data_IF_899887075735
#
_entry.id   IF_899887075735
#
_cell.length_a   1.000
_cell.length_b   1.000
_cell.length_c   1.000
_cell.angle_alpha   90.00
_cell.angle_beta   90.00
_cell.angle_gamma   90.00
#
_symmetry.space_group_name_H-M   'P 1'
#
loop_
_entity.id
_entity.type
_entity.pdbx_description
1 polymer ?
#
# COMPACT_ATOMS: atom_id res chain seq x y z
N UNK A 1 28.80 49.24 8.22
CA UNK A 1 29.17 48.35 7.25
C UNK A 1 28.60 48.58 5.44
N UNK A 2 30.08 48.45 5.14
CA UNK A 2 30.38 48.68 3.61
C UNK A 2 28.99 48.32 2.80
N UNK A 3 28.53 49.51 1.46
CA UNK A 3 27.80 49.39 0.63
C UNK A 3 27.83 47.92 -0.22
N UNK A 4 28.77 47.49 -0.16
CA UNK A 4 29.17 45.99 -1.20
C UNK A 4 28.23 44.82 0.36
N UNK A 5 28.10 45.23 1.22
CA UNK A 5 28.19 44.14 2.19
C UNK A 5 26.12 44.62 2.54
N UNK A 6 25.85 46.24 2.36
CA UNK A 6 24.37 46.22 2.45
C UNK A 6 24.10 45.35 0.96
N UNK A 7 24.18 45.97 -0.07
CA UNK A 7 24.00 45.36 -1.52
C UNK A 7 23.76 43.37 -1.67
N UNK A 8 24.59 43.11 -0.53
CA UNK A 8 24.98 41.50 -0.40
C UNK A 8 23.47 40.77 0.22
N UNK A 9 23.39 41.82 1.34
CA UNK A 9 22.27 41.38 1.82
C UNK A 9 21.24 41.50 1.81
N UNK A 10 20.75 42.91 0.96
CA UNK A 10 19.94 42.96 0.09
C UNK A 10 19.33 42.06 -0.97
N UNK A 11 20.35 41.27 -1.84
CA UNK A 11 20.29 40.40 -2.50
C UNK A 11 20.07 38.67 -2.05
N UNK A 12 20.53 38.44 -1.12
CA UNK A 12 20.08 37.62 -0.34
C UNK A 12 18.75 37.73 0.43
N UNK A 13 18.49 38.62 0.56
CA UNK A 13 17.11 38.50 1.15
C UNK A 13 16.02 38.69 0.16
N UNK A 14 16.32 39.25 -1.18
CA UNK A 14 15.11 38.89 -2.02
C UNK A 14 14.93 37.97 -2.71
N UNK A 15 16.72 36.94 -2.73
CA UNK A 15 16.42 35.83 -2.97
C UNK A 15 15.69 34.84 -2.09
N UNK A 16 15.86 34.97 -0.55
CA UNK A 16 15.32 34.45 0.38
C UNK A 16 13.88 34.72 0.20
N UNK A 17 13.10 35.95 -0.47
CA UNK A 17 11.84 36.07 -0.27
C UNK A 17 10.88 35.44 -1.71
N UNK A 18 12.05 35.01 -2.63
CA UNK A 18 11.57 34.44 -4.17
C UNK A 18 11.66 32.89 -4.15
N UNK A 19 12.52 32.48 -2.99
CA UNK A 19 12.18 31.12 -2.62
C UNK A 19 11.43 30.46 -1.68
N UNK A 20 10.66 31.82 -0.95
CA UNK A 20 9.34 31.49 -0.36
C UNK A 20 8.07 31.63 -1.44
N UNK A 21 8.34 30.95 -2.43
CA UNK A 21 6.89 30.62 -3.50
C UNK A 21 6.43 29.71 -2.22
N UNK A 22 6.02 30.08 -1.39
CA UNK A 22 5.07 29.27 -0.51
C UNK A 22 4.21 27.94 -1.28
N UNK A 23 4.70 26.87 -0.98
CA UNK A 23 3.81 25.81 -1.77
C UNK A 23 2.29 25.54 -1.03
N UNK A 24 1.76 27.02 -1.48
CA UNK A 24 0.19 26.89 -0.90
C UNK A 24 -0.46 25.89 -1.61
N UNK A 25 -0.29 24.73 -1.21
CA UNK A 25 -1.48 23.63 -1.66
C UNK A 25 -2.65 23.97 -1.13
N UNK A 26 -3.13 24.38 -2.46
CA UNK A 26 -4.82 24.32 -2.20
C UNK A 26 -4.98 23.05 -1.44
N UNK A 27 -6.43 23.32 -0.44
CA UNK A 27 -6.91 22.28 0.59
C UNK A 27 -8.51 22.83 -0.22
N UNK A 28 -8.81 21.18 -1.20
CA UNK A 28 -7.90 19.89 -1.52
C UNK A 28 -6.81 19.89 -2.15
N UNK A 29 -5.80 19.23 -2.02
CA UNK A 29 -4.65 19.21 -3.13
C UNK A 29 -5.20 19.14 -4.65
N UNK A 30 -4.95 19.87 -5.59
CA UNK A 30 -5.29 20.11 -6.85
C UNK A 30 -6.57 20.48 -7.24
N UNK A 31 -7.63 21.06 -6.24
CA UNK A 31 -8.47 21.04 -6.49
C UNK A 31 -9.19 22.93 -6.08
N UNK A 32 -10.12 23.13 -6.82
CA UNK A 32 -10.44 24.59 -6.05
C UNK A 32 -11.55 24.35 -5.41
N UNK A 33 -12.04 23.36 -5.11
CA UNK A 33 -13.23 23.15 -4.44
C UNK A 33 -13.45 21.75 -3.31
N UNK A 34 -13.39 22.00 -2.25
CA UNK A 34 -13.73 21.08 -1.31
C UNK A 34 -14.88 20.45 -1.01
N UNK A 35 -15.40 19.56 -1.37
CA UNK A 35 -16.25 18.52 -1.04
C UNK A 35 -16.13 18.53 0.48
N UNK A 36 -17.51 18.27 1.31
CA UNK A 36 -17.07 17.44 2.60
C UNK A 36 -18.80 16.76 2.62
N UNK A 37 -18.49 15.74 2.97
CA UNK A 37 -20.13 14.47 3.37
C UNK A 37 -20.25 13.84 4.34
N UNK A 38 -21.23 14.33 4.80
CA UNK A 38 -21.47 13.93 6.46
C UNK A 38 -22.40 12.83 6.30
N UNK A 39 -22.40 11.64 6.47
CA UNK A 39 -23.39 10.79 6.66
C UNK A 39 -24.42 11.11 7.80
N UNK A 40 -25.30 10.71 7.82
CA UNK A 40 -26.45 10.68 9.45
C UNK A 40 -25.85 9.93 10.51
N UNK A 41 -24.88 9.33 9.90
CA UNK A 41 -23.91 7.99 10.89
C UNK A 41 -22.81 8.78 11.30
N UNK A 42 -22.33 8.58 12.81
CA UNK A 42 -20.95 9.21 12.95
C UNK A 42 -19.77 8.12 12.20
N UNK A 43 -20.14 7.00 12.61
CA UNK A 43 -19.37 5.73 12.58
C UNK A 43 -19.12 5.16 10.53
N UNK A 44 -20.09 5.70 10.01
CA UNK A 44 -20.45 5.32 8.82
C UNK A 44 -21.28 3.92 8.71
N UNK A 45 -21.45 3.54 9.89
CA UNK A 45 -22.15 1.86 9.30
C UNK A 45 -23.41 2.14 9.95
N UNK A 46 -24.15 1.43 8.77
CA UNK A 46 -25.38 1.39 9.09
C UNK A 46 -26.03 -0.15 9.42
N UNK A 47 -27.91 -0.96 10.14
CA UNK A 47 -27.53 -2.03 9.74
C UNK A 47 -28.09 -2.41 8.47
N UNK A 48 -28.51 -3.38 7.84
CA UNK A 48 -28.94 -4.14 6.72
C UNK A 48 -30.65 -3.50 6.95
N UNK A 49 -31.04 -3.30 5.96
CA UNK A 49 -32.56 -2.55 5.76
C UNK A 49 -32.57 -1.41 6.94
N UNK A 50 -31.29 -0.83 7.23
CA UNK A 50 -31.62 0.82 7.42
C UNK A 50 -31.23 1.89 6.62
N UNK A 51 -32.15 3.25 6.75
CA UNK A 51 -31.88 4.20 5.64
C UNK A 51 -30.97 4.84 5.91
N UNK A 52 -29.90 5.28 5.16
CA UNK A 52 -28.91 6.19 5.00
C UNK A 52 -28.94 7.20 4.04
N UNK A 53 -28.74 8.68 4.59
CA UNK A 53 -28.76 9.73 3.75
C UNK A 53 -27.17 10.04 4.21
N UNK A 54 -26.65 11.09 3.15
CA UNK A 54 -25.30 12.25 3.41
C UNK A 54 -26.26 13.52 3.21
N UNK A 55 -25.43 14.12 3.78
CA UNK A 55 -25.41 15.78 3.50
C UNK A 55 -23.93 15.80 3.08
N UNK A 56 -24.03 16.61 1.64
CA UNK A 56 -22.88 17.26 0.79
C UNK A 56 -22.65 18.12 0.65
N UNK A 57 -21.92 18.88 0.84
CA UNK A 57 -21.48 20.08 1.09
C UNK A 57 -20.54 20.89 -0.31
N UNK A 58 -20.31 21.68 -0.92
CA UNK A 58 -19.47 22.13 -1.64
C UNK A 58 -18.95 23.52 -1.69
N UNK A 59 -17.59 23.37 -1.51
CA UNK A 59 -17.17 24.98 -0.96
C UNK A 59 -15.94 24.92 -2.18
N UNK A 60 -15.89 26.48 -2.46
CA UNK A 60 -14.70 27.29 -3.58
C UNK A 60 -14.18 28.17 -2.75
N UNK A 61 -12.33 27.70 -2.62
CA UNK A 61 -11.87 28.52 -1.60
C UNK A 61 -12.38 29.25 -0.20
N UNK A 62 -13.01 27.60 0.25
CA UNK A 62 -13.67 28.11 1.45
C UNK A 62 -14.98 29.06 1.53
N UNK A 63 -15.03 29.03 0.12
CA UNK A 63 -16.83 29.53 0.22
C UNK A 63 -17.50 28.65 -0.26
N UNK A 64 -18.41 28.64 0.56
CA UNK A 64 -20.14 27.77 0.24
C UNK A 64 -20.77 27.77 -1.19
N UNK A 65 -20.63 26.87 -1.70
CA UNK A 65 -21.04 27.23 -3.63
C UNK A 65 -22.59 26.82 -3.25
N UNK A 66 -23.41 28.25 -3.26
CA UNK A 66 -24.90 28.66 -3.35
C UNK A 66 -25.61 28.25 -5.18
N UNK A 67 -26.59 27.31 -5.28
CA UNK A 67 -27.77 27.05 -6.52
C UNK A 67 -26.84 26.00 -7.38
N UNK A 68 -25.57 25.49 -7.00
CA UNK A 68 -24.81 24.31 -7.91
C UNK A 68 -26.01 23.22 -7.75
N UNK A 69 -26.00 22.78 -9.06
CA UNK A 69 -26.48 21.37 -9.37
C UNK A 69 -25.82 20.55 -9.64
N UNK A 70 -25.95 19.53 -8.20
CA UNK A 70 -25.51 18.18 -7.86
C UNK A 70 -26.31 17.45 -8.63
N UNK A 71 -25.37 16.27 -9.39
CA UNK A 71 -25.77 15.19 -10.03
C UNK A 71 -25.27 13.98 -9.20
N UNK A 72 -26.10 12.77 -9.16
CA UNK A 72 -25.48 11.70 -8.14
C UNK A 72 -26.09 10.55 -8.90
N UNK A 73 -25.43 9.52 -8.80
CA UNK A 73 -25.21 8.17 -8.58
C UNK A 73 -25.58 7.22 -7.73
N UNK A 74 -25.88 6.19 -7.29
CA UNK A 74 -26.05 5.56 -6.01
C UNK A 74 -25.96 4.03 -6.75
N UNK A 75 -25.04 2.95 -5.80
CA UNK A 75 -25.05 2.01 -6.15
C UNK A 75 -24.30 0.82 -5.26
N UNK A 76 -24.03 -0.03 -5.53
CA UNK A 76 -22.76 -0.99 -4.75
C UNK A 76 -21.69 -0.63 -4.74
N UNK A 77 -20.75 -0.49 -3.72
CA UNK A 77 -18.96 -0.57 -4.59
C UNK A 77 -18.66 -1.39 -5.14
N UNK A 78 -17.77 -0.57 -6.33
CA UNK A 78 -17.48 -0.81 -7.94
C UNK A 78 -18.65 -1.33 -9.04
N UNK A 79 -20.35 -1.30 -8.30
CA UNK A 79 -21.49 -1.99 -8.63
C UNK A 79 -21.89 -0.68 -9.53
N UNK A 80 -22.24 -1.09 -11.16
CA UNK A 80 -23.32 -0.03 -11.59
C UNK A 80 -24.52 1.02 -10.83
N UNK A 81 -24.91 1.56 -11.17
CA UNK A 81 -25.71 2.36 -10.32
C UNK A 81 -27.47 2.06 -10.01
N UNK A 82 -27.90 1.82 -9.35
CA UNK A 82 -29.14 1.75 -9.24
C UNK A 82 -30.48 2.54 -8.63
N UNK A 83 -29.60 3.92 -8.41
CA UNK A 83 -30.18 4.94 -8.06
C UNK A 83 -29.65 6.12 -8.73
N UNK A 84 -30.81 7.15 -9.23
CA UNK A 84 -29.61 8.08 -9.91
C UNK A 84 -30.39 9.32 -9.66
N UNK A 85 -30.23 10.86 -9.61
CA UNK A 85 -31.23 12.21 -9.08
C UNK A 85 -29.84 13.07 -9.39
N UNK A 86 -30.81 14.58 -8.60
CA UNK A 86 -29.79 15.49 -8.64
C UNK A 86 -30.42 16.43 -7.69
N UNK A 87 -29.79 17.14 -6.75
CA UNK A 87 -30.09 18.23 -5.68
C UNK A 87 -29.70 19.56 -6.14
N UNK A 88 -30.11 20.63 -5.44
CA UNK A 88 -29.68 21.63 -5.78
C UNK A 88 -28.84 22.52 -4.62
N UNK A 89 -27.84 22.50 -4.52
CA UNK A 89 -26.57 23.21 -3.49
C UNK A 89 -27.55 24.29 -2.53
N UNK A 90 -28.40 24.49 -1.43
CA UNK A 90 -28.68 25.69 -0.60
C UNK A 90 -27.58 25.90 0.53
N UNK A 91 -27.27 27.09 0.42
CA UNK A 91 -26.51 27.68 1.04
C UNK A 91 -24.96 26.68 1.48
N UNK A 92 -24.61 25.88 0.07
CA UNK A 92 -23.38 25.28 -0.10
C UNK A 92 -23.73 23.66 0.52
N UNK A 93 -25.08 23.50 0.71
CA UNK A 93 -25.44 21.70 2.00
C UNK A 93 -26.68 21.40 0.57
N UNK A 94 -26.49 19.90 0.96
CA UNK A 94 -27.81 19.44 0.29
C UNK A 94 -28.02 17.93 0.37
N UNK A 95 -29.04 17.16 0.96
CA UNK A 95 -28.96 16.11 1.72
C UNK A 95 -29.27 15.32 0.87
N UNK A 96 -28.73 13.85 0.16
CA UNK A 96 -28.84 13.20 -0.53
C UNK A 96 -29.55 11.36 0.13
N UNK A 97 -30.45 11.06 -0.17
CA UNK A 97 -30.88 9.80 0.43
C UNK A 97 -30.12 8.57 -0.68
N UNK A 98 -28.98 7.99 0.27
CA UNK A 98 -28.14 7.10 -0.23
C UNK A 98 -28.90 5.54 -0.13
N UNK A 99 -30.24 5.84 0.48
CA UNK A 99 -31.04 4.26 0.60
C UNK A 99 -30.81 3.47 1.31
N UNK A 100 -30.79 2.17 1.05
CA UNK A 100 -31.03 0.95 2.49
C UNK A 100 -30.09 -0.80 1.32
N UNK A 101 -29.68 -1.51 2.25
CA UNK A 101 -29.04 -2.37 1.58
C UNK A 101 -29.81 -3.42 2.44
N UNK A 102 -30.54 -4.30 1.07
CA UNK A 102 -31.16 -5.94 2.41
C UNK A 102 -29.78 -6.77 2.41
N UNK A 103 -28.80 -6.67 2.05
CA UNK A 103 -27.61 -7.63 2.17
C UNK A 103 -26.55 -6.95 2.88
N UNK A 104 -25.57 -7.98 3.63
CA UNK A 104 -24.29 -6.69 4.12
C UNK A 104 -23.64 -6.54 2.99
N UNK A 105 -22.63 -5.12 3.02
CA UNK A 105 -22.42 -4.48 1.69
C UNK A 105 -21.59 -2.93 2.29
N UNK A 106 -21.79 -2.80 1.08
CA UNK A 106 -21.38 -1.16 1.30
C UNK A 106 -22.57 -0.53 -0.79
N UNK A 107 -22.93 0.86 0.23
CA UNK A 107 -23.35 1.52 -0.92
C UNK A 107 -22.51 3.25 -1.68
N UNK A 108 -22.00 3.03 -2.55
CA UNK A 108 -21.15 4.18 -2.78
C UNK A 108 -22.35 5.40 -3.50
N UNK A 109 -22.31 6.71 -3.22
CA UNK A 109 -22.51 7.53 -3.29
C UNK A 109 -21.97 8.18 -4.48
N UNK A 110 -21.81 8.36 -5.81
CA UNK A 110 -21.26 9.24 -6.76
C UNK A 110 -21.56 10.47 -6.97
N UNK A 111 -20.90 11.45 -6.74
CA UNK A 111 -21.78 13.29 -7.02
C UNK A 111 -20.63 14.27 -8.12
N UNK A 112 -21.53 14.54 -8.84
CA UNK A 112 -20.32 15.16 -10.04
C UNK A 112 -21.58 16.98 -9.62
N UNK A 113 -20.67 18.31 -10.13
CA UNK A 113 -21.50 19.30 -10.03
C UNK A 113 -20.33 19.96 -10.76
N UNK A 114 -21.02 21.02 -11.62
CA UNK A 114 -20.06 22.03 -12.23
C UNK A 114 -20.34 23.69 -12.08
N UNK A 115 -19.07 23.84 -11.84
CA UNK A 115 -19.17 24.92 -11.03
C UNK A 115 -17.49 25.86 -11.99
N UNK A 116 -18.21 27.04 -12.47
CA UNK A 116 -17.34 28.29 -13.68
C UNK A 116 -17.31 27.53 -14.69
N UNK A 117 -17.54 26.71 -15.33
CA UNK A 117 -17.83 25.62 -16.49
C UNK A 117 -16.76 24.10 -16.15
N UNK A 118 -16.18 24.19 -15.03
CA UNK A 118 -15.39 23.10 -14.52
C UNK A 118 -15.67 21.99 -13.58
N UNK A 119 -16.33 20.55 -14.23
CA UNK A 119 -16.83 19.63 -13.54
C UNK A 119 -16.02 18.96 -12.46
N UNK A 120 -16.16 19.11 -11.16
CA UNK A 120 -15.68 18.22 -10.09
C UNK A 120 -16.61 17.16 -10.03
N UNK A 121 -16.03 16.08 -9.42
CA UNK A 121 -16.49 14.42 -9.38
C UNK A 121 -16.23 14.42 -7.39
N UNK A 122 -16.99 13.58 -6.99
CA UNK A 122 -16.58 13.11 -5.76
C UNK A 122 -17.07 11.99 -5.32
N UNK A 123 -16.87 11.07 -4.04
CA UNK A 123 -17.99 10.17 -4.47
C UNK A 123 -17.73 10.06 -2.41
N UNK A 124 -18.72 9.19 -1.80
CA UNK A 124 -19.11 8.69 -0.47
C UNK A 124 -19.10 7.23 -0.42
N UNK A 125 -18.86 6.68 0.46
CA UNK A 125 -19.20 5.01 0.62
C UNK A 125 -19.56 4.90 2.49
N UNK A 126 -21.01 4.04 2.21
CA UNK A 126 -21.22 3.76 3.67
C UNK A 126 -21.72 2.29 3.79
N UNK A 127 -21.25 1.93 4.84
CA UNK A 127 -21.17 0.46 5.27
C UNK A 127 -22.86 0.11 5.75
N UNK A 128 -23.17 -1.22 5.14
CA UNK A 128 -24.60 -1.85 5.58
C UNK A 128 -24.02 -3.68 6.37
N UNK A 129 -24.13 -3.51 7.97
CA UNK A 129 -23.55 -4.49 8.24
C UNK A 129 -22.17 -5.01 8.19
N UNK A 130 -21.10 -4.39 7.80
CA UNK A 130 -19.86 -4.98 7.12
C UNK A 130 -19.22 -6.16 7.74
N UNK A 131 -19.56 -6.10 9.04
CA UNK A 131 -19.12 -7.55 9.69
C UNK A 131 -19.64 -8.64 9.37
N UNK A 132 -20.93 -8.86 8.69
CA UNK A 132 -21.47 -9.62 8.72
C UNK A 132 -20.58 -10.44 7.06
N UNK A 133 -20.34 -9.94 5.97
CA UNK A 133 -19.72 -10.22 4.98
C UNK A 133 -18.86 -11.63 4.87
N UNK A 134 -19.70 -12.17 3.85
CA UNK A 134 -18.94 -14.07 3.50
C UNK A 134 -18.16 -13.75 2.50
N UNK A 135 -17.27 -14.56 2.61
CA UNK A 135 -16.39 -15.08 1.40
C UNK A 135 -17.23 -14.91 0.17
N UNK A 136 -16.89 -14.14 -1.02
CA UNK A 136 -18.00 -14.65 -2.41
C UNK A 136 -17.43 -15.94 -2.71
N UNK A 137 -15.95 -16.21 -2.51
CA UNK A 137 -15.37 -17.65 -2.99
C UNK A 137 -15.54 -18.77 -2.31
N UNK A 138 -15.62 -19.81 -2.39
CA UNK A 138 -15.69 -21.37 -2.21
C UNK A 138 -14.29 -21.72 -1.60
N UNK A 139 -13.45 -22.43 -0.60
CA UNK A 139 -12.66 -23.02 -0.11
C UNK A 139 -12.52 -23.82 -1.41
N UNK A 140 -11.52 -24.59 -2.02
CA UNK A 140 -11.42 -25.28 -3.00
C UNK A 140 -11.15 -27.04 -2.33
N UNK A 141 -11.71 -28.00 -2.70
CA UNK A 141 -11.60 -29.08 -1.72
C UNK A 141 -10.31 -29.71 -1.48
N UNK A 142 -9.69 -28.91 -2.63
CA UNK A 142 -8.27 -30.03 -2.64
C UNK A 142 -7.16 -28.76 -2.11
N UNK A 143 -7.28 -27.81 -1.76
CA UNK A 143 -6.36 -26.91 -0.71
C UNK A 143 -5.27 -26.94 -0.17
N UNK A 144 -5.78 -27.55 0.93
CA UNK A 144 -4.76 -28.24 1.81
C UNK A 144 -3.78 -28.97 1.15
N UNK A 145 -4.10 -30.10 0.73
CA UNK A 145 -3.24 -31.24 -0.29
C UNK A 145 -2.60 -30.36 -1.31
N UNK A 146 -2.85 -29.23 -1.72
CA UNK A 146 -2.15 -28.31 -2.81
C UNK A 146 -1.24 -27.62 -2.29
N UNK A 147 -1.26 -27.06 -1.19
CA UNK A 147 -0.51 -26.83 -0.21
C UNK A 147 0.29 -27.35 0.19
N UNK A 148 -0.42 -28.61 1.01
CA UNK A 148 0.74 -29.60 1.25
C UNK A 148 1.93 -30.36 0.43
N UNK A 149 1.28 -30.59 -0.86
CA UNK A 149 2.47 -30.89 -1.82
C UNK A 149 2.96 -29.88 -2.06
N UNK A 150 2.80 -28.70 -2.35
CA UNK A 150 4.08 -27.84 -2.83
C UNK A 150 4.88 -27.70 -1.51
N UNK A 151 4.70 -27.42 -0.15
CA UNK A 151 5.73 -27.81 0.87
C UNK A 151 6.48 -28.90 0.69
N UNK A 152 6.34 -30.04 0.73
CA UNK A 152 6.52 -31.13 0.58
C UNK A 152 7.92 -31.32 -0.87
N UNK A 153 7.49 -31.06 -1.88
CA UNK A 153 8.42 -30.45 -2.50
C UNK A 153 9.10 -29.65 -2.38
N UNK A 154 8.82 -28.13 -1.81
CA UNK A 154 10.04 -27.49 -1.75
C UNK A 154 10.70 -28.55 -0.44
N UNK A 155 10.35 -28.49 0.15
CA UNK A 155 11.24 -29.14 1.75
C UNK A 155 11.94 -30.37 1.18
N UNK A 156 12.14 -31.43 -0.40
CA UNK A 156 12.78 -31.78 -0.51
C UNK A 156 14.20 -30.96 -1.71
N UNK A 157 13.98 -29.87 -1.92
CA UNK A 157 14.86 -28.90 -2.19
C UNK A 157 16.25 -28.57 -1.15
N UNK A 158 17.44 -28.32 -1.28
CA UNK A 158 18.03 -28.32 -0.14
C UNK A 158 18.35 -26.82 0.60
N UNK A 159 18.20 -26.31 1.45
CA UNK A 159 18.43 -25.04 1.80
C UNK A 159 19.72 -24.25 1.09
N UNK A 160 19.68 -23.46 0.16
CA UNK A 160 20.91 -23.05 -0.15
C UNK A 160 20.54 -21.60 -0.40
N UNK A 161 21.32 -20.86 -0.22
CA UNK A 161 21.48 -19.26 -0.02
C UNK A 161 23.14 -18.84 0.37
N UNK A 162 22.82 -17.81 -0.36
CA UNK A 162 24.69 -16.99 -0.04
C UNK A 162 24.64 -15.84 1.24
N UNK A 163 25.46 -15.45 1.76
CA UNK A 163 25.54 -14.29 2.81
C UNK A 163 26.86 -13.92 2.02
N UNK A 164 26.60 -12.69 2.07
CA UNK A 164 27.48 -11.64 1.67
C UNK A 164 27.68 -10.01 3.05
N UNK A 165 27.98 -9.82 3.80
CA UNK A 165 28.46 -8.55 4.57
C UNK A 165 28.45 -7.56 4.01
N UNK A 166 26.96 -6.69 4.49
CA UNK A 166 26.87 -5.67 3.93
C UNK A 166 27.05 -3.91 4.66
N UNK A 167 28.54 -3.85 4.80
CA UNK A 167 29.39 -2.58 5.65
C UNK A 167 28.42 -1.70 5.97
N UNK A 168 27.82 -1.19 4.88
CA UNK A 168 26.84 0.31 5.01
C UNK A 168 25.65 0.17 5.47
N UNK A 169 25.52 -0.53 5.71
CA UNK A 169 24.07 -0.93 6.65
C UNK A 169 24.40 -1.61 8.21
N UNK A 170 25.72 -2.02 8.39
CA UNK A 170 26.72 -2.57 10.10
C UNK A 170 26.88 -1.24 10.59
N UNK A 171 26.31 -1.83 11.72
CA UNK A 171 26.82 -0.21 13.12
C UNK A 171 27.41 -0.96 14.27
N UNK A 172 27.73 -0.73 15.20
CA UNK A 172 28.58 -0.71 16.51
C UNK A 172 27.60 -1.93 17.24
N UNK A 173 26.46 -1.84 16.73
CA UNK A 173 25.37 -2.85 17.60
C UNK A 173 24.15 -3.83 16.63
N UNK A 174 24.74 -3.85 15.34
CA UNK A 174 24.14 -5.03 14.21
C UNK A 174 25.09 -5.14 13.07
N UNK A 175 24.97 -6.38 12.28
CA UNK A 175 25.13 -6.76 11.37
C UNK A 175 24.62 -6.88 10.80
N UNK A 176 24.43 -6.36 8.68
CA UNK A 176 23.82 -7.01 8.10
C UNK A 176 24.73 -7.49 6.89
N UNK A 177 23.60 -8.28 6.55
CA UNK A 177 24.29 -9.40 5.33
C UNK A 177 23.27 -9.31 4.42
N UNK A 178 23.59 -9.21 3.11
CA UNK A 178 22.34 -9.63 2.22
C UNK A 178 22.38 -10.69 1.41
N UNK A 179 21.48 -11.78 1.78
CA UNK A 179 21.14 -12.87 1.09
C UNK A 179 20.33 -13.13 -0.05
N UNK A 180 21.03 -13.86 -1.03
CA UNK A 180 20.34 -14.62 -1.93
C UNK A 180 19.77 -16.33 -1.65
N UNK A 181 18.38 -16.35 -1.83
CA UNK A 181 17.87 -17.42 -1.15
C UNK A 181 17.49 -18.70 -2.31
N UNK A 182 17.73 -19.55 -2.42
CA UNK A 182 17.52 -20.13 -3.90
C UNK A 182 16.01 -20.97 -3.33
N UNK A 183 15.13 -21.05 -4.02
CA UNK A 183 13.65 -21.21 -3.81
C UNK A 183 13.59 -22.50 -4.68
N UNK A 184 14.17 -23.52 -5.37
CA UNK A 184 14.36 -24.59 -6.53
C UNK A 184 15.22 -24.77 -7.16
N UNK A 185 15.31 -26.22 -7.86
CA UNK A 185 15.93 -26.72 -9.33
C UNK A 185 16.30 -25.58 -10.33
N UNK A 186 15.38 -24.77 -10.83
CA UNK A 186 14.97 -23.72 -11.80
C UNK A 186 16.26 -22.85 -11.37
N UNK A 187 16.45 -22.56 -10.62
CA UNK A 187 17.85 -21.10 -10.21
C UNK A 187 16.77 -19.79 -9.55
N UNK A 188 15.32 -20.17 -9.44
CA UNK A 188 14.49 -19.15 -8.43
C UNK A 188 15.41 -18.62 -7.77
N UNK A 189 15.09 -17.48 -7.00
CA UNK A 189 15.56 -17.09 -5.91
C UNK A 189 14.93 -15.55 -5.87
N UNK A 190 14.99 -15.07 -4.45
CA UNK A 190 14.33 -14.44 -3.40
C UNK A 190 15.81 -13.96 -2.73
N UNK A 191 15.78 -12.39 -2.90
CA UNK A 191 17.36 -11.30 -2.05
C UNK A 191 16.44 -10.84 -1.21
N UNK A 192 17.17 -10.37 -0.16
CA UNK A 192 17.19 -10.06 1.21
C UNK A 192 18.20 -9.35 2.38
N UNK A 193 18.10 -8.14 3.22
CA UNK A 193 18.68 -8.19 3.99
C UNK A 193 18.72 -8.79 5.51
N UNK A 194 19.58 -9.28 5.85
CA UNK A 194 19.18 -10.26 7.01
C UNK A 194 20.47 -9.40 8.28
N UNK A 195 19.43 -8.66 8.84
CA UNK A 195 19.84 -8.12 10.29
C UNK A 195 20.09 -8.95 11.45
N UNK A 196 21.42 -8.73 12.46
CA UNK A 196 21.77 -9.42 13.24
C UNK A 196 21.98 -8.58 14.12
N UNK A 197 21.74 -8.84 15.87
CA UNK A 197 22.40 -8.08 17.05
C UNK A 197 23.78 -8.39 17.21
N UNK A 198 24.71 -7.70 17.66
CA UNK A 198 26.13 -8.04 18.21
C UNK A 198 25.90 -8.30 19.18
N UNK A 199 26.64 -9.28 19.91
CA UNK A 199 26.69 -9.91 21.09
C UNK A 199 26.62 -11.57 21.43
N UNK A 200 26.55 -11.74 20.17
CA UNK A 200 26.72 -13.65 20.21
C UNK A 200 25.70 -14.41 21.01
N UNK A 201 23.82 -13.97 20.95
CA UNK A 201 23.20 -14.52 21.69
C UNK A 201 22.34 -15.19 21.09
N UNK A 202 21.57 -15.73 21.38
CA UNK A 202 20.19 -16.29 20.35
C UNK A 202 19.23 -15.08 20.67
N UNK A 203 18.41 -15.35 19.24
CA UNK A 203 17.15 -14.41 19.43
C UNK A 203 16.28 -14.67 18.55
N UNK A 204 14.85 -14.43 18.54
CA UNK A 204 13.67 -14.40 18.07
C UNK A 204 14.02 -13.82 17.18
N UNK A 205 13.34 -13.70 15.56
CA UNK A 205 13.07 -13.93 14.45
C UNK A 205 11.79 -13.19 13.78
N UNK A 206 12.47 -11.96 12.82
CA UNK A 206 11.48 -11.40 12.39
C UNK A 206 11.42 -10.88 10.59
N UNK A 207 10.72 -11.48 10.13
CA UNK A 207 10.39 -12.15 8.68
C UNK A 207 9.40 -10.69 8.49
N UNK A 208 10.16 -9.84 7.55
CA UNK A 208 9.45 -8.86 6.43
C UNK A 208 9.48 -8.75 4.91
N UNK A 209 7.72 -9.07 4.73
CA UNK A 209 7.74 -9.46 3.39
C UNK A 209 7.74 -7.65 2.67
N UNK A 210 7.71 -7.43 1.20
CA UNK A 210 7.93 -6.17 0.89
C UNK A 210 6.17 -6.03 1.00
N UNK A 211 5.34 -4.80 0.53
CA UNK A 211 4.61 -4.43 -0.05
C UNK A 211 4.22 -4.43 -1.28
N UNK A 212 2.61 -4.09 -1.71
CA UNK A 212 2.44 -4.15 -3.25
C UNK A 212 3.82 -3.68 -4.06
N UNK A 213 3.44 -4.27 -5.39
CA UNK A 213 4.34 -3.72 -6.55
C UNK A 213 5.89 -4.44 -6.51
N UNK A 214 6.37 -4.00 -7.83
CA UNK A 214 7.72 -4.68 -8.21
C UNK A 214 8.55 -2.79 -6.94
N UNK A 215 9.45 -3.26 -6.03
CA UNK A 215 10.33 -2.51 -5.11
C UNK A 215 11.57 -3.34 -5.35
N UNK A 216 12.88 -2.43 -4.96
CA UNK A 216 13.80 -2.78 -4.02
C UNK A 216 13.56 -2.48 -3.11
N UNK A 217 14.52 -3.09 -2.63
CA UNK A 217 14.33 -2.76 -0.56
C UNK A 217 15.41 -1.10 -0.64
N UNK A 218 14.22 0.16 -0.61
CA UNK A 218 14.45 1.46 -0.77
C UNK A 218 15.13 2.03 0.68
N UNK A 219 14.61 1.65 1.82
CA UNK A 219 15.13 1.84 3.13
C UNK A 219 15.84 0.96 3.87
N UNK A 220 16.65 0.14 3.95
CA UNK A 220 17.17 -0.95 4.80
C UNK A 220 16.95 -0.88 5.82
N UNK A 221 17.92 0.29 6.36
CA UNK A 221 17.59 1.00 7.62
C UNK A 221 16.80 1.46 8.81
N UNK A 222 15.32 1.37 7.75
CA UNK A 222 14.11 1.88 8.75
C UNK A 222 13.54 1.25 9.40
N UNK A 223 13.79 -0.39 9.64
CA UNK A 223 13.43 -0.88 10.96
C UNK A 223 14.62 -1.48 11.31
N UNK A 224 15.64 -0.96 11.36
CA UNK A 224 17.10 -1.40 12.27
C UNK A 224 16.82 -1.50 14.09
N UNK A 225 15.80 -0.74 14.48
CA UNK A 225 15.43 -0.81 16.03
C UNK A 225 15.03 -2.60 16.36
N UNK A 226 14.31 -3.40 15.39
CA UNK A 226 14.38 -4.70 15.95
C UNK A 226 15.32 -5.19 15.92
N UNK A 227 16.53 -5.21 15.08
CA UNK A 227 18.09 -5.58 15.09
C UNK A 227 18.97 -5.22 16.54
N UNK A 228 18.44 -4.06 16.63
CA UNK A 228 19.33 -3.01 17.99
C UNK A 228 18.57 -3.72 19.45
N UNK A 229 17.70 -4.01 19.62
CA UNK A 229 16.98 -4.76 20.39
C UNK A 229 16.63 -6.25 20.56
N UNK A 230 17.86 -6.86 19.88
CA UNK A 230 17.63 -8.13 20.18
C UNK A 230 16.98 -9.30 19.12
N UNK A 231 16.74 -8.84 17.79
CA UNK A 231 15.90 -9.55 17.26
C UNK A 231 17.05 -10.20 16.08
N UNK A 232 16.61 -11.09 15.04
CA UNK A 232 16.83 -11.06 14.10
C UNK A 232 15.91 -10.84 13.05
N UNK A 233 16.09 -9.97 12.04
CA UNK A 233 15.15 -9.22 11.21
C UNK A 233 15.45 -9.70 9.61
N UNK A 234 14.52 -10.04 8.86
CA UNK A 234 14.95 -10.71 7.56
C UNK A 234 13.72 -9.62 6.63
N UNK A 235 14.73 -8.74 6.19
CA UNK A 235 13.31 -8.08 5.11
C UNK A 235 13.74 -8.05 3.64
N UNK A 236 13.25 -9.15 2.95
CA UNK A 236 13.30 -9.40 1.63
C UNK A 236 12.19 -8.65 0.55
N UNK A 237 12.72 -8.93 -0.73
CA UNK A 237 12.38 -8.39 -1.90
C UNK A 237 12.15 -10.09 -2.56
N UNK A 238 10.76 -9.95 -3.09
CA UNK A 238 9.70 -11.23 -3.89
C UNK A 238 9.91 -12.35 -4.98
N UNK A 239 10.27 -10.57 -5.71
CA UNK A 239 10.58 -10.74 -7.56
C UNK A 239 11.60 -11.55 -8.16
N UNK A 240 12.95 -11.67 -7.16
CA UNK A 240 14.31 -12.03 -7.66
C UNK A 240 15.16 -11.39 -7.58
N UNK A 241 14.62 -9.85 -7.71
CA UNK A 241 15.79 -8.43 -8.19
C UNK A 241 17.00 -8.11 -7.08
N UNK A 242 18.35 -8.66 -7.40
CA UNK A 242 18.86 -8.31 -6.30
C UNK A 242 18.85 -6.22 -6.19
N UNK A 243 18.52 -5.89 -4.69
CA UNK A 243 18.47 -4.82 -4.18
C UNK A 243 19.49 -4.26 -4.00
N UNK A 244 20.80 -4.59 -4.71
CA UNK A 244 22.27 -3.71 -5.27
C UNK A 244 22.09 -3.11 -6.31
N UNK A 245 21.25 -3.55 -7.41
CA UNK A 245 20.94 -3.05 -8.76
C UNK A 245 21.02 -1.69 -8.98
N UNK A 246 21.65 -0.92 -9.96
CA UNK A 246 21.36 0.12 -10.53
C UNK A 246 19.72 0.49 -10.78
N UNK A 247 19.47 2.09 -10.27
CA UNK A 247 18.08 2.46 -10.64
C UNK A 247 17.94 2.26 -12.03
N UNK A 248 18.78 2.69 -12.93
CA UNK A 248 17.83 2.30 -14.60
C UNK A 248 17.87 0.85 -14.68
N UNK A 249 18.70 -0.24 -14.32
CA UNK A 249 18.68 -1.71 -14.53
C UNK A 249 17.61 -2.24 -14.42
N UNK A 250 16.75 -1.33 -12.47
CA UNK A 250 15.60 -1.76 -11.73
C UNK A 250 14.52 -0.93 -12.53
N UNK A 251 14.39 0.06 -13.08
CA UNK A 251 13.64 1.18 -13.83
C UNK A 251 13.34 -0.35 -15.26
N UNK A 252 14.07 -0.60 -16.00
CA UNK A 252 14.27 -1.36 -17.49
C UNK A 252 13.17 -2.06 -16.69
N UNK A 253 13.50 -2.78 -15.63
CA UNK A 253 13.05 -4.22 -15.92
C UNK A 253 11.97 -4.01 -14.74
N UNK A 254 11.61 -3.03 -13.86
CA UNK A 254 10.10 -2.46 -13.66
C UNK A 254 9.29 -2.14 -14.34
N UNK A 255 9.76 -1.85 -15.35
CA UNK A 255 8.81 -1.52 -16.50
C UNK A 255 8.08 -2.47 -17.58
N UNK A 256 8.87 -3.08 -17.94
CA UNK A 256 8.27 -4.61 -18.64
C UNK A 256 7.58 -5.44 -17.81
N UNK A 257 7.76 -5.50 -16.42
CA UNK A 257 6.99 -6.62 -15.49
C UNK A 257 5.74 -5.71 -14.51
N UNK A 258 5.69 -4.66 -14.89
CA UNK A 258 4.91 -3.80 -13.81
C UNK A 258 3.61 -2.83 -14.18
N UNK A 259 3.67 -2.92 -15.60
CA UNK A 259 2.60 -2.67 -16.81
C UNK A 259 1.38 -3.10 -16.42
N UNK A 260 0.12 -2.32 -17.53
CA UNK A 260 -1.16 -2.99 -16.90
C UNK A 260 -1.56 -4.44 -17.61
N UNK A 261 -0.81 -4.18 -18.73
CA UNK A 261 -1.30 -5.76 -19.67
C UNK A 261 0.05 -6.46 -18.76
N UNK A 262 1.06 -6.30 -18.43
CA UNK A 262 2.20 -7.81 -18.29
C UNK A 262 2.24 -7.13 -16.56
N UNK A 263 1.27 -6.94 -15.54
CA UNK A 263 1.87 -6.99 -14.36
C UNK A 263 1.53 -8.32 -13.65
N UNK A 264 2.50 -7.99 -12.60
CA UNK A 264 3.14 -9.27 -11.97
C UNK A 264 2.07 -10.07 -11.03
N UNK A 265 0.93 -9.40 -10.99
CA UNK A 265 -0.14 -10.25 -10.51
C UNK A 265 -0.76 -11.14 -11.06
N UNK A 266 -1.18 -10.87 -12.36
CA UNK A 266 -1.52 -11.73 -13.39
C UNK A 266 -0.53 -12.90 -13.59
N UNK A 267 0.92 -13.40 -13.95
CA UNK A 267 1.60 -13.59 -14.33
C UNK A 267 1.54 -15.26 -13.90
N UNK A 268 0.83 -16.39 -14.46
CA UNK A 268 0.23 -17.69 -14.57
C UNK A 268 -0.69 -17.35 -13.94
N UNK A 269 -1.35 -16.70 -14.08
CA UNK A 269 -2.85 -16.35 -13.34
C UNK A 269 -4.16 -17.79 -13.92
N UNK A 270 -3.84 -18.32 -14.86
CA UNK A 270 -4.53 -19.60 -15.76
C UNK A 270 -4.07 -20.57 -15.14
N UNK A 271 -2.68 -20.89 -14.70
CA UNK A 271 -2.40 -22.20 -13.80
C UNK A 271 -2.13 -21.83 -12.48
N UNK A 272 -2.69 -22.91 -11.47
CA UNK A 272 -2.39 -22.25 -10.22
C UNK A 272 -1.01 -23.24 -9.48
N UNK A 273 -0.60 -23.78 -10.41
CA UNK A 273 1.03 -24.83 -10.24
C UNK A 273 1.98 -23.46 -10.84
N UNK A 274 1.54 -22.72 -11.61
CA UNK A 274 2.29 -21.64 -12.33
C UNK A 274 2.52 -20.24 -11.60
N UNK A 275 1.32 -20.11 -10.93
CA UNK A 275 0.70 -18.67 -10.60
C UNK A 275 2.38 -17.75 -9.84
N UNK A 276 2.15 -16.52 -9.80
CA UNK A 276 3.06 -16.01 -9.03
C UNK A 276 3.07 -16.17 -8.00
N UNK A 277 1.78 -15.70 -7.06
CA UNK A 277 1.65 -16.02 -5.76
C UNK A 277 1.71 -17.37 -5.19
N UNK A 278 1.98 -18.62 -5.47
CA UNK A 278 3.09 -19.48 -5.13
C UNK A 278 3.65 -19.68 -4.83
N UNK A 279 4.67 -19.05 -6.05
CA UNK A 279 6.38 -18.77 -5.62
C UNK A 279 6.27 -18.00 -4.84
N UNK A 280 5.87 -16.78 -4.16
CA UNK A 280 5.57 -15.91 -3.54
C UNK A 280 5.43 -16.39 -1.80
N UNK A 281 4.28 -17.16 -1.59
CA UNK A 281 3.97 -17.89 -0.69
C UNK A 281 5.13 -18.35 0.03
N UNK A 282 5.40 -19.77 -0.85
CA UNK A 282 6.51 -20.85 -0.49
C UNK A 282 7.97 -20.20 -0.73
N UNK A 283 8.19 -18.87 -1.11
CA UNK A 283 9.72 -18.25 -1.19
C UNK A 283 9.59 -17.36 0.73
N UNK A 284 8.38 -17.49 1.04
CA UNK A 284 8.13 -17.29 2.55
C UNK A 284 8.23 -17.65 3.76
N UNK A 285 7.41 -19.09 3.09
CA UNK A 285 7.58 -20.15 4.11
C UNK A 285 9.46 -21.07 4.00
N UNK A 286 10.03 -20.74 2.70
CA UNK A 286 11.60 -20.62 2.98
C UNK A 286 12.49 -19.66 3.41
N UNK A 287 12.48 -18.79 3.64
CA UNK A 287 12.67 -17.77 4.23
C UNK A 287 12.30 -18.01 6.18
N UNK A 288 11.37 -18.33 6.31
CA UNK A 288 11.34 -19.31 7.98
C UNK A 288 12.29 -20.40 7.61
N UNK A 289 12.46 -21.21 7.04
CA UNK A 289 13.39 -22.62 7.37
C UNK A 289 14.71 -21.71 7.05
N UNK A 290 14.76 -20.89 6.47
CA UNK A 290 16.68 -19.89 6.86
C UNK A 290 16.33 -19.11 8.02
N UNK A 291 15.64 -18.62 8.78
CA UNK A 291 16.02 -17.99 9.81
C UNK A 291 15.72 -19.02 10.92
N UNK A 292 15.15 -20.21 10.80
CA UNK A 292 14.87 -20.99 11.91
C UNK A 292 15.96 -22.01 11.82
N UNK A 293 16.86 -22.18 10.78
CA UNK A 293 18.28 -22.85 10.28
C UNK A 293 19.25 -22.14 11.20
N UNK A 294 19.23 -21.04 11.38
CA UNK A 294 20.65 -19.85 11.91
C UNK A 294 20.68 -20.64 13.35
N UNK A 295 21.91 -20.58 13.58
CA UNK A 295 22.63 -20.69 14.75
C UNK A 295 22.35 -19.63 15.62
N UNK A 296 21.97 -18.55 15.60
CA UNK A 296 21.74 -17.59 16.42
C UNK A 296 20.24 -17.13 16.62
N UNK A 297 19.58 -18.14 15.73
CA UNK A 297 17.78 -18.40 16.38
C UNK A 297 17.47 -19.10 17.61
N UNK A 298 16.68 -18.34 18.65
CA UNK A 298 16.13 -18.76 19.91
C UNK A 298 14.77 -19.81 19.11
N UNK A 299 15.10 -20.88 19.07
CA UNK A 299 14.20 -22.29 18.95
C UNK A 299 12.95 -21.83 20.09
N UNK A 300 11.64 -22.03 20.14
CA UNK A 300 11.18 -21.44 21.42
C UNK A 300 10.88 -22.42 22.63
N UNK A 301 11.04 -22.86 24.00
CA UNK A 301 10.83 -23.81 24.89
C UNK A 301 9.77 -24.23 25.11
#
# INVERSE_FOLDING_TARGET
>A
MNRTLKKLLLSVWILSITSLWAVAENYPYRSDVLWATVPNHADWLYKTGEQATVEVQMYKYGIPVDKALVTYEIGGDMMPADAQGNVTLKNGKAVIPIGTMKQPGFRDCRVKATVDGKTYAHHVKVGFSPEKLQPYTSLPADFNQFWEKAKTEQAAFPLSYTKEHVAKYSTDKIDCYLIKLQLNRRGQSIYGYLFYPKGGGKYPVVLCPPGAGIKTIKEPLRHKYYAEQGFIRFEIEIHGLNPEMSDEEFKEISTAFNGGENGYLTNGLDSRDNYYMKRVYLACVRSIDLLTSLPEWMAKM
#
